data_IF_498517507367
#
_entry.id   IF_498517507367
#
_cell.length_a   1.000
_cell.length_b   1.000
_cell.length_c   1.000
_cell.angle_alpha   90.00
_cell.angle_beta   90.00
_cell.angle_gamma   90.00
#
_symmetry.space_group_name_H-M   'P 1'
#
loop_
_entity.id
_entity.type
_entity.pdbx_description
1 polymer ?
#
# COMPACT_ATOMS: atom_id res chain seq x y z
N UNK A 1 19.28 4.30 -5.46
CA UNK A 1 17.61 4.66 -5.53
C UNK A 1 16.80 4.39 -4.54
N UNK A 2 15.85 4.78 -4.29
CA UNK A 2 14.92 4.85 -3.60
C UNK A 2 13.90 4.06 -2.99
N UNK A 3 13.58 3.48 -2.21
CA UNK A 3 12.61 2.17 -1.85
C UNK A 3 11.32 2.78 -1.40
N UNK A 4 10.33 2.41 -1.79
CA UNK A 4 8.92 3.01 -1.59
C UNK A 4 8.03 1.58 -1.01
N UNK A 5 7.11 2.11 -0.28
CA UNK A 5 6.47 1.06 0.46
C UNK A 5 4.91 1.51 0.04
N UNK A 6 4.12 0.82 -1.00
CA UNK A 6 3.16 0.77 -0.96
C UNK A 6 1.99 0.15 -0.32
N UNK A 7 0.70 0.91 0.11
CA UNK A 7 -0.53 -0.15 0.57
C UNK A 7 -0.92 -0.25 -0.88
N UNK A 8 -2.26 -0.81 -0.12
CA UNK A 8 -3.15 -1.39 -0.95
C UNK A 8 -4.16 -0.17 -1.71
N UNK A 9 -4.30 1.08 -0.90
CA UNK A 9 -5.34 1.50 -1.71
C UNK A 9 -4.37 1.96 -3.12
N UNK A 10 -3.20 2.42 -3.09
CA UNK A 10 -1.88 2.46 -4.26
C UNK A 10 -2.34 2.01 -5.54
N UNK A 11 -2.36 0.46 -5.02
CA UNK A 11 -2.72 -0.85 -6.14
C UNK A 11 -3.68 -0.70 -6.83
N UNK A 12 -4.97 -0.36 -5.77
CA UNK A 12 -6.04 -0.25 -6.34
C UNK A 12 -6.20 0.87 -7.68
N UNK A 13 -5.55 1.77 -6.96
CA UNK A 13 -5.78 3.43 -7.68
C UNK A 13 -4.93 3.26 -9.13
N UNK A 14 -4.10 2.15 -9.48
CA UNK A 14 -3.91 1.90 -10.36
C UNK A 14 -4.25 1.20 -11.35
N UNK A 15 -5.34 0.59 -10.78
CA UNK A 15 -6.14 -0.20 -11.72
C UNK A 15 -7.62 0.15 -11.78
N UNK A 16 -7.90 1.48 -11.09
CA UNK A 16 -9.67 2.03 -11.31
C UNK A 16 -9.33 3.43 -11.89
N UNK A 17 -9.64 3.34 -13.35
CA UNK A 17 -9.46 4.69 -13.86
C UNK A 17 -10.24 5.86 -13.61
N UNK A 18 -11.29 5.45 -13.36
CA UNK A 18 -11.88 6.69 -12.13
C UNK A 18 -11.57 7.37 -11.02
N UNK A 19 -10.46 6.46 -10.54
CA UNK A 19 -9.76 6.61 -9.32
C UNK A 19 -9.28 8.48 -8.94
N UNK A 20 -9.71 9.17 -8.16
CA UNK A 20 -8.68 10.63 -8.08
C UNK A 20 -7.10 10.34 -8.29
N UNK A 21 -6.65 9.31 -8.05
CA UNK A 21 -4.90 8.62 -7.77
C UNK A 21 -4.50 8.03 -8.76
N UNK A 22 -5.83 8.05 -9.57
CA UNK A 22 -5.00 6.49 -11.20
C UNK A 22 -3.95 6.96 -11.97
N UNK A 23 -3.81 8.40 -12.09
CA UNK A 23 -3.14 9.24 -12.91
C UNK A 23 -1.49 8.67 -12.20
N UNK A 24 -1.53 9.55 -10.97
CA UNK A 24 -0.16 9.45 -10.22
C UNK A 24 0.02 8.23 -9.74
N UNK A 25 -0.67 7.23 -8.71
CA UNK A 25 -0.41 5.84 -8.75
C UNK A 25 0.02 5.12 -10.12
N UNK A 26 -0.40 4.67 -11.31
CA UNK A 26 0.07 4.42 -12.25
C UNK A 26 1.73 4.88 -12.59
N UNK A 27 1.68 6.29 -12.45
CA UNK A 27 3.29 6.98 -12.77
C UNK A 27 4.51 6.33 -11.85
N UNK A 28 4.07 6.32 -10.48
CA UNK A 28 4.80 5.56 -9.72
C UNK A 28 5.16 4.11 -10.02
N UNK A 29 4.02 3.48 -10.49
CA UNK A 29 4.39 2.34 -10.53
C UNK A 29 5.11 1.58 -12.06
N UNK A 30 5.02 2.90 -12.52
CA UNK A 30 6.09 2.97 -14.20
C UNK A 30 7.63 3.55 -13.85
N UNK A 31 8.03 4.09 -12.59
CA UNK A 31 8.85 4.56 -13.02
C UNK A 31 10.25 3.75 -12.27
N UNK A 32 10.82 3.25 -13.02
CA UNK A 32 12.14 2.28 -12.86
C UNK A 32 13.33 3.01 -12.15
N UNK A 33 13.57 4.56 -11.51
CA UNK A 33 13.98 4.95 -10.54
C UNK A 33 13.67 4.65 -9.34
N UNK A 34 12.24 3.93 -9.50
CA UNK A 34 11.89 4.08 -7.68
C UNK A 34 12.00 2.22 -7.43
N UNK A 35 12.43 1.40 -6.52
CA UNK A 35 12.24 0.75 -6.17
C UNK A 35 10.88 0.36 -5.15
N UNK A 36 9.82 -0.63 -5.60
CA UNK A 36 8.62 -0.75 -4.95
C UNK A 36 8.76 -2.26 -4.25
N UNK A 37 7.76 -1.92 -2.40
CA UNK A 37 7.83 -2.91 -2.04
C UNK A 37 6.37 -2.65 -1.29
N UNK A 38 5.82 -3.86 -0.75
CA UNK A 38 4.44 -3.77 -0.05
C UNK A 38 4.57 -4.77 1.20
N UNK A 39 3.16 -4.34 1.94
CA UNK A 39 3.09 -5.62 2.98
C UNK A 39 1.86 -7.13 2.49
N UNK A 40 1.93 -8.13 2.92
CA UNK A 40 1.50 -8.90 2.78
C UNK A 40 0.30 -8.78 3.15
N UNK A 41 -0.73 -8.46 3.75
CA UNK A 41 -1.51 -8.19 3.98
C UNK A 41 -2.27 -7.61 2.33
N UNK A 42 -1.55 -6.65 1.43
CA UNK A 42 -1.99 -6.06 0.32
C UNK A 42 -2.98 -7.09 -0.52
N UNK A 43 -2.58 -8.09 -0.70
CA UNK A 43 -3.25 -9.03 -1.34
C UNK A 43 -4.33 -9.75 -0.68
N UNK A 44 -4.58 -9.62 -0.01
CA UNK A 44 -6.11 -9.92 0.95
C UNK A 44 -6.88 -8.61 0.92
N UNK A 45 -6.37 -7.51 0.96
CA UNK A 45 -7.33 -6.23 0.85
C UNK A 45 -7.66 -5.86 -0.56
N UNK A 46 -6.30 -6.00 -1.86
CA UNK A 46 -7.24 -5.79 -2.89
C UNK A 46 -7.83 -6.70 -3.08
N UNK A 47 -8.02 -7.96 -2.89
CA UNK A 47 -8.70 -9.12 -3.82
C UNK A 47 -9.95 -8.47 -2.70
N UNK A 48 -9.98 -8.49 -1.09
CA UNK A 48 -11.61 -8.01 -0.81
C UNK A 48 -12.39 -7.06 -1.63
N UNK A 49 -11.53 -5.91 -1.85
CA UNK A 49 -12.26 -4.48 -2.78
C UNK A 49 -12.47 -5.48 -3.72
N UNK A 50 -11.79 -6.02 -4.66
CA UNK A 50 -12.16 -6.46 -6.47
C UNK A 50 -13.95 -7.21 -5.96
N UNK A 51 -13.50 -7.93 -5.32
CA UNK A 51 -14.83 -8.85 -5.18
C UNK A 51 -16.00 -7.86 -4.46
N UNK A 52 -15.92 -7.46 -3.13
CA UNK A 52 -17.08 -7.02 -2.31
C UNK A 52 -17.37 -5.76 -3.17
N UNK A 53 -16.29 -4.49 -2.55
CA UNK A 53 -16.56 -3.16 -2.82
C UNK A 53 -17.11 -2.67 -4.91
N UNK A 54 -15.85 -3.30 -5.26
CA UNK A 54 -16.18 -3.05 -6.99
C UNK A 54 -17.32 -4.18 -7.33
N UNK A 55 -17.50 -5.10 -7.06
CA UNK A 55 -17.94 -6.56 -7.59
C UNK A 55 -17.31 -6.62 -8.92
N UNK A 56 -16.41 -6.95 -9.26
CA UNK A 56 -15.33 -6.93 -10.33
C UNK A 56 -14.59 -7.94 -10.04
N UNK A 57 -15.23 -9.18 -10.16
CA UNK A 57 -13.69 -10.66 -9.93
C UNK A 57 -13.05 -10.63 -10.70
N UNK A 58 -13.44 -9.91 -12.17
CA UNK A 58 -12.30 -9.67 -13.24
C UNK A 58 -10.87 -8.69 -12.86
N UNK A 59 -11.40 -8.15 -12.10
CA UNK A 59 -10.51 -7.45 -11.28
C UNK A 59 -8.94 -7.77 -10.58
N UNK A 60 -9.41 -8.98 -10.18
CA UNK A 60 -8.41 -10.16 -9.02
C UNK A 60 -6.92 -10.39 -9.62
N UNK A 61 -7.51 -11.25 -10.94
CA UNK A 61 -5.95 -11.61 -11.77
C UNK A 61 -5.00 -10.33 -11.66
N UNK A 62 -5.79 -8.77 -12.37
CA UNK A 62 -4.76 -7.69 -12.90
C UNK A 62 -4.21 -7.33 -11.58
N UNK A 63 -4.57 -7.48 -10.12
CA UNK A 63 -4.15 -6.98 -9.12
C UNK A 63 -2.94 -8.06 -8.16
N UNK A 64 -3.42 -8.86 -8.30
CA UNK A 64 -2.34 -10.21 -7.89
C UNK A 64 -1.51 -9.90 -9.04
N UNK A 65 -1.27 -10.19 -10.12
CA UNK A 65 -0.33 -9.44 -11.26
C UNK A 65 0.63 -8.57 -10.30
N UNK A 66 0.02 -7.13 -10.62
CA UNK A 66 0.71 -5.76 -10.03
C UNK A 66 1.71 -6.30 -8.74
N UNK A 67 0.86 -6.85 -7.34
CA UNK A 67 1.18 -6.84 -6.41
C UNK A 67 2.57 -8.26 -6.51
N UNK A 68 2.51 -9.39 -7.73
CA UNK A 68 3.76 -10.30 -8.00
C UNK A 68 5.07 -9.15 -8.73
N UNK A 69 4.69 -8.24 -9.32
CA UNK A 69 5.74 -7.55 -10.27
C UNK A 69 6.46 -6.54 -8.58
N UNK A 70 5.30 -5.93 -8.00
CA UNK A 70 6.17 -5.21 -6.51
C UNK A 70 7.03 -6.21 -5.94
N UNK A 71 6.82 -7.80 -5.77
CA UNK A 71 7.39 -8.60 -4.96
C UNK A 71 8.32 -8.94 -5.63
N UNK A 72 8.52 -8.67 -6.71
CA UNK A 72 9.63 -9.58 -7.64
C UNK A 72 10.44 -8.20 -7.52
N UNK A 73 10.45 -6.77 -7.02
CA UNK A 73 10.96 -5.54 -7.52
C UNK A 73 11.77 -5.39 -5.64
N UNK A 74 10.97 -4.71 -5.32
CA UNK A 74 11.22 -4.24 -3.68
C UNK A 74 11.09 -5.15 -2.67
N UNK A 75 10.12 -6.31 -3.14
CA UNK A 75 9.97 -7.62 -1.98
C UNK A 75 8.06 -7.22 -1.43
N UNK A 76 8.07 -8.20 -0.51
CA UNK A 76 6.83 -8.44 0.35
C UNK A 76 7.16 -8.56 2.28
N UNK A 77 7.15 -7.80 2.58
CA UNK A 77 7.12 -7.53 3.92
C UNK A 77 6.63 -8.49 4.88
N UNK A 78 6.46 -9.39 5.30
CA UNK A 78 5.96 -11.05 6.26
C UNK A 78 5.30 -9.75 7.65
N UNK A 79 4.10 -10.19 7.66
CA UNK A 79 3.45 -9.88 9.13
C UNK A 79 3.53 -10.44 10.25
N UNK A 80 5.03 -10.47 10.49
CA UNK A 80 5.09 -11.09 11.70
C UNK A 80 4.30 -10.44 13.47
N UNK A 81 4.27 -11.06 14.11
CA UNK A 81 4.10 -10.64 15.19
C UNK A 81 4.56 -9.53 16.27
N UNK A 82 5.50 -9.54 16.18
CA UNK A 82 6.44 -8.06 16.35
C UNK A 82 6.05 -6.83 15.14
N UNK A 83 5.83 -7.08 14.08
CA UNK A 83 5.42 -6.17 13.33
C UNK A 83 4.38 -5.75 13.64
N UNK A 84 3.02 -6.96 13.94
CA UNK A 84 1.50 -6.51 14.22
C UNK A 84 1.82 -5.49 15.76
N UNK A 85 2.72 -6.27 16.59
CA UNK A 85 2.77 -5.70 18.16
C UNK A 85 3.06 -4.11 17.95
N UNK A 86 4.15 -3.96 17.22
CA UNK A 86 4.42 -2.66 16.84
C UNK A 86 2.97 -1.89 16.36
N UNK A 87 2.52 -2.48 14.86
CA UNK A 87 1.08 -2.21 14.76
C UNK A 87 0.34 -1.38 15.66
N UNK A 88 -0.60 -2.47 16.94
CA UNK A 88 -0.84 -2.09 17.37
C UNK A 88 -0.75 -0.89 18.46
N UNK A 89 0.47 -0.94 18.73
CA UNK A 89 0.94 0.37 19.49
C UNK A 89 0.28 2.17 18.38
N UNK A 90 1.05 2.12 17.14
CA UNK A 90 0.86 2.91 16.42
C UNK A 90 -0.50 2.98 15.94
N UNK A 91 -1.64 1.88 15.80
CA UNK A 91 -3.16 2.11 15.50
C UNK A 91 -3.37 3.41 17.37
N UNK A 92 -3.28 2.69 18.59
CA UNK A 92 -3.72 3.41 19.02
C UNK A 92 -2.95 4.87 19.75
N UNK A 93 -2.11 5.52 19.26
CA UNK A 93 -1.13 6.93 19.39
C UNK A 93 -1.88 7.29 18.05
N UNK A 94 -1.92 6.53 17.10
CA UNK A 94 -2.40 7.80 15.71
C UNK A 94 -3.95 7.77 15.55
N UNK A 95 -4.62 7.04 16.09
CA UNK A 95 -6.12 6.46 16.42
C UNK A 95 -6.17 6.41 14.65
N UNK A 96 -6.15 4.87 14.45
CA UNK A 96 -5.73 4.55 13.47
C UNK A 96 -6.32 2.53 13.79
N UNK A 97 -6.66 2.13 12.18
CA UNK A 97 -7.12 0.78 12.50
C UNK A 97 -5.48 0.29 12.32
N UNK A 98 -5.68 -1.22 13.01
CA UNK A 98 -4.47 -1.95 13.15
C UNK A 98 -3.76 -2.08 11.52
N UNK A 99 -4.93 -2.29 10.37
CA UNK A 99 -4.10 -2.55 9.25
C UNK A 99 -4.12 -1.39 8.55
N UNK A 100 -3.93 -0.23 8.98
CA UNK A 100 -3.32 0.86 8.49
C UNK A 100 -1.98 1.15 8.74
N UNK A 101 -1.87 1.07 10.16
CA UNK A 101 -0.77 0.82 11.14
C UNK A 101 0.06 -0.34 11.11
N UNK A 102 -0.37 -1.15 10.34
CA UNK A 102 0.61 -2.46 9.93
C UNK A 102 1.57 -1.91 8.72
N UNK A 103 1.09 -0.96 7.50
CA UNK A 103 1.91 -0.40 6.64
C UNK A 103 2.71 0.29 6.81
N UNK A 104 2.27 1.21 7.82
CA UNK A 104 3.12 2.02 8.61
C UNK A 104 4.06 1.08 9.68
N UNK A 105 4.31 0.54 10.20
CA UNK A 105 4.85 -0.14 11.14
C UNK A 105 5.96 -1.15 9.60
N UNK A 106 5.63 -1.50 9.00
CA UNK A 106 6.31 -2.50 7.65
C UNK A 106 7.67 -1.15 7.43
N UNK A 107 6.63 -0.06 6.64
CA UNK A 107 7.32 1.13 6.41
C UNK A 107 8.67 1.26 7.48
N UNK A 108 8.32 1.71 8.32
CA UNK A 108 9.63 1.79 9.19
C UNK A 108 10.55 0.78 9.30
N UNK A 109 10.29 -0.45 9.40
CA UNK A 109 11.08 -1.70 9.79
C UNK A 109 11.59 -1.77 8.86
N UNK A 110 11.14 -1.16 7.30
CA UNK A 110 12.13 -1.32 6.21
C UNK A 110 12.91 -0.18 6.06
N UNK A 111 12.72 0.76 6.48
CA UNK A 111 13.02 1.64 6.60
C UNK A 111 13.39 2.74 5.39
N UNK A 112 11.81 2.60 5.10
CA UNK A 112 11.58 3.41 3.77
C UNK A 112 10.08 3.95 3.94
N UNK A 113 9.81 4.91 3.20
CA UNK A 113 8.62 5.47 3.15
C UNK A 113 7.28 4.69 2.42
N UNK A 114 6.10 5.60 3.16
CA UNK A 114 4.73 4.91 3.12
C UNK A 114 4.24 6.04 1.48
N UNK A 115 3.80 5.20 1.27
CA UNK A 115 2.82 5.78 0.18
C UNK A 115 1.42 5.05 0.26
N UNK A 116 0.23 6.26 0.50
CA UNK A 116 -1.12 5.36 0.87
C UNK A 116 -1.57 7.03 -0.79
N UNK A 117 -2.74 6.79 -0.92
CA UNK A 117 -4.08 7.46 -1.19
C UNK A 117 -5.08 7.71 0.03
N UNK A 118 -4.80 7.22 0.87
CA UNK A 118 -5.76 7.69 2.18
C UNK A 118 -5.37 9.04 2.83
N UNK A 119 -5.93 9.77 2.50
CA UNK A 119 -5.92 11.06 3.52
C UNK A 119 -5.93 11.37 4.74
N UNK A 120 -7.58 10.73 5.32
CA UNK A 120 -7.83 11.19 6.09
C UNK A 120 -6.93 10.56 7.29
N UNK A 121 -6.51 9.32 7.20
CA UNK A 121 -6.11 8.46 8.46
C UNK A 121 -4.38 8.62 8.21
N UNK A 122 -4.09 8.30 7.38
CA UNK A 122 -2.67 8.37 6.95
C UNK A 122 -1.29 9.61 6.69
N UNK A 123 -2.07 10.52 5.37
CA UNK A 123 -1.40 11.40 4.46
C UNK A 123 -1.48 12.42 5.45
N UNK A 124 -2.51 13.01 5.98
CA UNK A 124 -2.62 13.97 6.62
C UNK A 124 -2.12 14.20 8.33
N UNK A 125 -1.94 12.85 8.77
CA UNK A 125 -1.39 12.60 10.34
C UNK A 125 0.18 12.53 9.95
N UNK A 126 0.91 12.67 8.96
CA UNK A 126 2.31 12.79 8.12
C UNK A 126 3.33 11.33 8.36
N UNK A 127 1.81 10.30 8.20
CA UNK A 127 2.36 8.69 8.20
C UNK A 127 2.71 8.46 6.88
N UNK A 128 1.99 9.10 5.45
CA UNK A 128 2.40 8.62 4.46
C UNK A 128 2.59 10.00 3.60
N UNK A 129 2.71 9.51 2.62
CA UNK A 129 2.95 10.71 0.86
C UNK A 129 1.77 10.17 0.37
N UNK A 130 1.16 10.98 -0.47
CA UNK A 130 0.31 10.89 -1.70
C UNK A 130 1.22 9.87 -2.95
N UNK A 131 1.26 9.22 -3.55
CA UNK A 131 1.73 8.97 -5.42
C UNK A 131 1.94 9.87 -5.89
N UNK A 132 1.53 11.20 -6.01
CA UNK A 132 2.26 12.52 -6.91
C UNK A 132 3.34 13.08 -5.90
N UNK A 133 3.35 13.16 -4.65
CA UNK A 133 4.63 13.60 -4.16
C UNK A 133 5.45 12.38 -3.51
N UNK A 134 5.46 11.17 -3.97
CA UNK A 134 6.36 10.07 -3.47
C UNK A 134 7.82 10.37 -4.06
#
# INVERSE_FOLDING_TARGET
MSTLLLDSSVVLAAIKPDDPHHEAAGALLADASTVLATLDLARYEVTNVAVRAWSAPEAVAPLLRMLDRIAADGGVVESSGGLIAHAAELAEDHMISVYDAAYVAAAAGAGCGLVSCDVRDLVSKGLAVLPDAA
#
